data_IF_174639891829
#
_entry.id   IF_174639891829
#
_cell.length_a   1.000
_cell.length_b   1.000
_cell.length_c   1.000
_cell.angle_alpha   90.00
_cell.angle_beta   90.00
_cell.angle_gamma   90.00
#
_symmetry.space_group_name_H-M   'P 1'
#
loop_
_entity.id
_entity.type
_entity.pdbx_description
1 polymer ?
#
# COMPACT_ATOMS: atom_id res chain seq x y z
N UNK A 1 4.82 -17.80 3.35
CA UNK A 1 4.89 -16.54 3.92
C UNK A 1 5.32 -15.28 2.27
N UNK A 2 4.20 -15.13 1.96
CA UNK A 2 4.40 -14.91 0.20
C UNK A 2 3.58 -13.95 -0.03
N UNK A 3 3.29 -12.94 0.96
CA UNK A 3 2.87 -11.42 0.61
C UNK A 3 2.99 -10.71 1.56
N UNK A 4 3.80 -9.25 0.98
CA UNK A 4 3.99 -8.10 1.41
C UNK A 4 3.38 -7.24 1.32
N UNK A 5 2.87 -6.46 2.23
CA UNK A 5 2.10 -5.26 2.13
C UNK A 5 2.96 -3.86 2.94
N UNK A 6 2.94 -2.60 2.31
CA UNK A 6 3.72 -1.55 2.46
C UNK A 6 2.04 -0.42 3.03
N UNK A 7 2.57 -0.08 4.06
CA UNK A 7 1.25 0.80 5.00
C UNK A 7 2.11 2.04 5.27
N UNK A 8 1.43 2.94 5.24
CA UNK A 8 1.81 4.80 5.35
C UNK A 8 2.38 4.94 6.92
N UNK A 9 2.71 5.57 7.13
CA UNK A 9 3.29 5.88 7.97
C UNK A 9 2.35 7.31 8.97
N UNK A 10 1.25 7.63 8.02
CA UNK A 10 -0.01 8.49 8.72
C UNK A 10 -0.53 7.57 9.86
N UNK A 11 -1.69 8.69 10.35
CA UNK A 11 -2.90 8.16 11.02
C UNK A 11 -4.06 7.42 10.25
N UNK A 12 -3.82 7.65 8.99
CA UNK A 12 -4.82 6.84 8.02
C UNK A 12 -4.29 5.42 7.84
N UNK A 13 -3.30 5.03 7.83
CA UNK A 13 -2.60 3.53 7.65
C UNK A 13 -3.25 3.07 6.15
N UNK A 14 -3.14 3.85 5.28
CA UNK A 14 -3.43 3.37 3.50
C UNK A 14 -2.15 2.47 3.46
N UNK A 15 -2.62 0.74 2.86
CA UNK A 15 -1.96 0.33 2.09
C UNK A 15 -1.26 0.76 0.72
N UNK A 16 -0.26 1.64 0.73
CA UNK A 16 0.35 2.20 -0.13
C UNK A 16 0.79 0.93 -1.32
N UNK A 17 1.32 -0.25 -1.13
CA UNK A 17 1.84 -1.04 -1.87
C UNK A 17 1.06 -2.64 -1.40
N UNK A 18 1.19 -3.30 -2.24
CA UNK A 18 1.01 -5.12 -2.07
C UNK A 18 1.97 -5.41 -3.03
N UNK A 19 2.79 -6.73 -2.55
CA UNK A 19 3.52 -7.45 -3.31
C UNK A 19 3.26 -9.12 -3.10
N UNK A 20 2.48 -10.00 -3.74
CA UNK A 20 2.62 -10.97 -3.80
C UNK A 20 3.30 -12.31 -4.42
N UNK A 21 4.08 -12.87 -3.77
CA UNK A 21 4.63 -13.97 -4.55
C UNK A 21 3.59 -15.14 -4.97
N UNK A 22 3.77 -15.80 -6.26
CA UNK A 22 2.88 -16.79 -6.75
C UNK A 22 4.05 -17.44 -7.67
N UNK A 23 3.61 -18.57 -8.04
CA UNK A 23 4.24 -20.32 -8.32
C UNK A 23 5.53 -19.71 -9.29
N UNK A 24 4.60 -18.82 -10.38
CA UNK A 24 5.53 -18.39 -11.01
C UNK A 24 5.67 -16.93 -11.46
N UNK A 25 6.54 -15.69 -11.10
CA UNK A 25 6.64 -14.11 -10.65
C UNK A 25 5.64 -13.53 -9.53
N UNK A 26 5.72 -12.53 -9.67
CA UNK A 26 4.85 -11.70 -8.64
C UNK A 26 4.09 -10.77 -8.89
N UNK A 27 2.73 -10.31 -8.14
CA UNK A 27 2.00 -9.68 -8.66
C UNK A 27 2.23 -8.42 -8.05
N UNK A 28 2.16 -7.53 -8.30
CA UNK A 28 3.02 -6.01 -7.52
C UNK A 28 1.29 -4.81 -7.82
N UNK A 29 0.58 -4.27 -6.74
CA UNK A 29 -0.23 -3.25 -7.17
C UNK A 29 0.23 -2.39 -6.25
N UNK A 30 0.06 -0.68 -7.04
CA UNK A 30 0.50 0.42 -6.51
C UNK A 30 -0.89 1.31 -6.18
N UNK A 31 -0.62 1.93 -5.53
CA UNK A 31 -2.03 3.06 -5.43
C UNK A 31 -1.59 3.96 -6.19
N UNK A 32 -2.64 4.17 -7.50
CA UNK A 32 -3.04 5.45 -8.13
C UNK A 32 -3.34 6.43 -7.54
N UNK A 33 -4.22 6.83 -6.73
CA UNK A 33 -5.09 7.73 -6.25
C UNK A 33 -5.94 7.17 -4.89
N UNK A 34 -6.29 8.34 -4.32
CA UNK A 34 -6.93 8.21 -2.72
C UNK A 34 -7.85 8.93 -2.33
N UNK A 35 -8.91 8.45 -2.24
CA UNK A 35 -9.83 9.62 -1.90
C UNK A 35 -10.59 9.38 -0.46
N UNK A 36 -11.45 9.92 0.13
CA UNK A 36 -11.71 9.98 1.21
C UNK A 36 -11.18 9.65 2.42
N UNK A 37 -9.70 10.15 2.70
CA UNK A 37 -8.89 10.02 3.83
C UNK A 37 -9.76 10.65 5.04
N UNK A 38 -9.72 10.01 6.31
CA UNK A 38 -10.10 10.61 7.37
C UNK A 38 -8.95 11.62 7.87
N UNK A 39 -8.19 11.23 8.05
CA UNK A 39 -7.10 12.74 8.27
C UNK A 39 -6.43 13.20 6.86
N UNK A 40 -6.10 14.48 7.22
CA UNK A 40 -5.06 14.88 6.24
C UNK A 40 -3.39 14.23 6.00
N UNK A 41 -3.52 14.06 4.67
CA UNK A 41 -2.44 13.44 4.39
C UNK A 41 -1.33 13.69 4.48
N UNK A 42 -0.35 13.00 5.82
CA UNK A 42 0.84 13.68 6.05
C UNK A 42 2.09 12.93 5.59
N UNK A 43 1.81 11.60 5.36
CA UNK A 43 3.40 10.84 4.73
C UNK A 43 3.89 11.62 3.58
N UNK A 44 5.01 11.92 3.93
CA UNK A 44 5.59 12.19 2.36
C UNK A 44 5.88 11.10 1.00
N UNK A 45 5.52 11.99 0.51
CA UNK A 45 5.83 10.61 -0.95
C UNK A 45 7.15 10.32 -0.77
#
# INVERSE_FOLDING_TARGET
DDMTIWVSADENKVPIRVKADIYIGSVKVDITDMSGLKNPFSSKL
#
